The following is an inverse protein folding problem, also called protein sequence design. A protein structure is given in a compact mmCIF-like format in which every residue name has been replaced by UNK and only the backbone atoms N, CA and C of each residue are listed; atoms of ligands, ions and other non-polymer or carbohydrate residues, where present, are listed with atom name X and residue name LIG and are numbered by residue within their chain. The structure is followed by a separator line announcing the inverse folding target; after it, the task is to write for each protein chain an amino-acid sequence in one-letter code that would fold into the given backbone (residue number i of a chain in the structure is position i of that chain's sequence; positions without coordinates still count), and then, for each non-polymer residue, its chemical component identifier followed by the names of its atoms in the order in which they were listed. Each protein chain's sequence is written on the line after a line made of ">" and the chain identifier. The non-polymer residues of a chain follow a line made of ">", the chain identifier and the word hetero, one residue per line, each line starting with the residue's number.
data_IF_480021292651
#
_entry.id   IF_480021292651
#
_cell.length_a   1.000
_cell.length_b   1.000
_cell.length_c   1.000
_cell.angle_alpha   90.00
_cell.angle_beta   90.00
_cell.angle_gamma   90.00
#
_symmetry.space_group_name_H-M   'P 1'
#
loop_
_entity.id
_entity.type
_entity.pdbx_description
1 polymer ?
#
# COMPACT_ATOMS: atom_id res chain seq x y z
N UNK A 1 24.57 14.79 14.54
CA UNK A 1 24.64 14.06 13.65
C UNK A 1 24.90 14.99 12.63
N UNK A 2 24.64 16.43 12.28
CA UNK A 2 24.84 17.41 11.16
C UNK A 2 26.61 17.99 10.93
N UNK A 3 27.49 17.69 12.35
CA UNK A 3 28.52 18.40 12.11
C UNK A 3 29.02 17.86 11.30
N UNK A 4 30.05 18.15 10.54
CA UNK A 4 31.11 17.60 9.54
C UNK A 4 32.51 16.78 10.65
N UNK A 5 32.60 17.22 11.71
CA UNK A 5 33.90 16.88 12.63
C UNK A 5 33.22 15.21 13.49
N UNK A 6 31.47 15.43 13.87
CA UNK A 6 31.01 13.70 14.19
C UNK A 6 31.12 13.01 13.22
N UNK A 7 30.90 13.51 11.81
CA UNK A 7 30.44 12.38 10.67
C UNK A 7 31.69 12.17 10.73
N UNK A 8 33.06 12.40 10.83
CA UNK A 8 34.69 12.24 10.36
C UNK A 8 34.35 11.00 11.62
N UNK A 9 34.50 11.03 12.56
CA UNK A 9 34.55 10.50 13.91
C UNK A 9 34.13 9.44 13.87
N UNK A 10 33.02 9.24 13.53
CA UNK A 10 32.03 8.16 13.13
C UNK A 10 32.45 6.91 11.91
N UNK A 11 33.08 7.67 11.58
CA UNK A 11 33.72 6.95 9.86
C UNK A 11 32.63 6.49 9.11
N UNK A 12 32.02 7.39 8.69
CA UNK A 12 30.66 7.64 8.08
C UNK A 12 30.69 7.01 6.66
N UNK A 13 32.20 7.13 6.03
CA UNK A 13 32.29 6.68 4.80
C UNK A 13 32.46 5.41 4.16
N UNK A 14 32.89 4.65 5.55
CA UNK A 14 32.48 2.74 5.53
C UNK A 14 31.07 2.18 5.46
N UNK A 15 30.06 3.28 5.80
CA UNK A 15 28.78 2.89 5.64
C UNK A 15 28.12 3.12 4.51
N UNK A 16 27.24 1.89 4.33
CA UNK A 16 26.32 1.58 2.61
C UNK A 16 25.42 1.78 3.05
N UNK A 17 24.67 2.63 3.84
CA UNK A 17 23.52 2.99 3.79
C UNK A 17 23.62 4.39 5.40
N UNK A 18 22.81 5.66 5.46
CA UNK A 18 22.36 6.21 6.64
C UNK A 18 21.17 6.86 6.32
N UNK A 19 20.84 6.32 7.58
CA UNK A 19 18.90 6.54 8.04
C UNK A 19 19.20 7.84 8.60
N UNK A 20 18.71 9.27 8.60
CA UNK A 20 18.59 10.22 9.30
C UNK A 20 16.79 10.30 9.84
N UNK A 21 16.67 10.23 11.10
CA UNK A 21 15.04 9.98 12.17
C UNK A 21 15.21 11.01 13.13
N UNK A 22 15.88 11.74 12.84
CA UNK A 22 15.88 13.13 14.06
C UNK A 22 14.48 13.71 14.06
N UNK A 23 13.32 14.36 15.03
CA UNK A 23 12.67 15.21 14.92
C UNK A 23 12.25 16.43 14.51
N UNK A 24 13.90 16.53 13.60
CA UNK A 24 13.85 18.03 12.49
C UNK A 24 14.19 17.42 10.89
N UNK A 25 12.96 18.02 10.14
CA UNK A 25 13.36 17.71 9.07
C UNK A 25 14.45 18.17 8.20
N UNK A 26 14.99 19.04 8.20
CA UNK A 26 16.05 19.88 7.96
C UNK A 26 17.53 19.57 8.64
N UNK A 27 17.28 18.71 9.47
CA UNK A 27 18.77 18.04 10.34
C UNK A 27 18.70 16.79 9.32
N UNK A 28 17.57 16.44 9.04
CA UNK A 28 17.61 14.78 8.36
C UNK A 28 17.89 14.95 7.04
N UNK A 29 17.77 16.11 6.45
CA UNK A 29 18.04 16.46 4.84
C UNK A 29 19.39 16.67 5.01
N UNK A 30 19.99 17.39 5.41
CA UNK A 30 21.54 18.21 6.00
C UNK A 30 22.06 16.50 5.98
N UNK A 31 21.82 16.05 6.78
CA UNK A 31 22.81 14.41 7.37
C UNK A 31 22.56 13.69 6.01
N UNK A 32 21.54 13.33 5.26
CA UNK A 32 21.62 12.69 4.01
C UNK A 32 22.46 13.50 3.12
N UNK A 33 22.72 14.63 2.84
CA UNK A 33 23.58 15.61 1.94
C UNK A 33 25.14 15.00 2.37
N UNK A 34 25.35 15.42 3.97
CA UNK A 34 26.73 15.34 4.18
C UNK A 34 26.98 13.50 4.03
N UNK A 35 26.36 12.96 4.43
CA UNK A 35 26.73 11.61 4.07
C UNK A 35 26.81 11.04 2.31
N UNK A 36 26.41 11.62 1.26
CA UNK A 36 26.19 11.30 0.41
C UNK A 36 28.03 12.04 -0.12
N UNK A 37 28.01 13.10 0.45
CA UNK A 37 29.60 13.75 0.37
C UNK A 37 30.50 13.33 0.64
N UNK A 38 30.64 12.62 1.96
CA UNK A 38 31.05 11.71 2.25
C UNK A 38 31.16 10.31 1.43
N UNK A 39 31.04 10.01 0.71
CA UNK A 39 31.36 8.50 -0.19
C UNK A 39 30.23 7.75 0.03
N UNK A 40 28.77 7.84 1.17
CA UNK A 40 27.73 6.63 1.17
C UNK A 40 27.00 6.78 0.14
N UNK A 41 26.71 5.20 0.08
CA UNK A 41 26.10 4.82 -1.84
C UNK A 41 24.28 5.29 -1.54
N UNK A 42 24.01 5.06 -0.30
CA UNK A 42 22.84 5.12 -0.30
C UNK A 42 22.27 5.78 1.16
N UNK A 43 20.90 7.03 1.39
CA UNK A 43 20.67 7.76 1.90
C UNK A 43 18.94 7.47 2.33
N UNK A 44 18.76 7.51 3.56
CA UNK A 44 17.13 7.78 3.80
C UNK A 44 17.16 8.79 5.05
N UNK A 45 15.55 9.69 4.69
CA UNK A 45 15.42 10.37 5.36
C UNK A 45 14.27 10.50 5.77
N UNK A 46 13.63 10.50 7.31
CA UNK A 46 12.60 11.40 7.67
C UNK A 46 11.90 12.36 7.43
N UNK A 47 11.16 13.19 6.55
CA UNK A 47 10.19 14.50 6.49
C UNK A 47 8.68 13.89 6.35
N UNK A 48 8.32 15.34 7.30
CA UNK A 48 7.37 15.10 7.43
C UNK A 48 6.22 16.43 6.76
N UNK A 49 7.36 17.89 6.60
CA UNK A 49 6.89 18.54 5.55
C UNK A 49 5.87 18.14 4.39
N UNK A 50 4.59 18.35 4.46
CA UNK A 50 3.73 17.64 3.47
C UNK A 50 4.16 18.75 1.89
N UNK A 51 4.97 19.66 1.76
CA UNK A 51 5.37 20.60 0.91
C UNK A 51 6.59 19.66 0.30
N UNK A 52 7.22 19.15 1.16
CA UNK A 52 8.53 18.60 0.48
C UNK A 52 7.98 17.39 0.04
N UNK A 53 6.71 16.81 0.48
CA UNK A 53 6.61 15.50 0.44
C UNK A 53 5.62 15.35 -0.92
N UNK A 54 5.35 16.61 -1.37
CA UNK A 54 4.27 16.63 -2.90
C UNK A 54 5.52 17.31 -4.34
N UNK A 55 6.39 17.29 -3.55
CA UNK A 55 7.77 17.17 -4.86
C UNK A 55 8.27 15.96 -5.31
N UNK A 56 8.79 15.75 -6.59
CA UNK A 56 8.66 14.72 -7.29
C UNK A 56 9.99 14.05 -6.93
N UNK A 57 9.85 12.76 -7.31
CA UNK A 57 10.78 11.63 -5.83
C UNK A 57 12.14 12.42 -6.93
N UNK A 58 11.94 12.27 -8.42
CA UNK A 58 13.64 12.62 -8.51
C UNK A 58 13.90 13.64 -8.37
N UNK A 59 13.18 14.92 -8.58
CA UNK A 59 13.30 16.60 -7.99
C UNK A 59 14.31 16.43 -6.72
N UNK A 60 13.75 15.58 -5.59
CA UNK A 60 14.38 15.44 -4.03
C UNK A 60 15.82 14.77 -4.06
N UNK A 61 15.51 13.88 -5.05
CA UNK A 61 17.19 12.51 -5.09
C UNK A 61 18.06 13.67 -6.00
N UNK A 62 17.61 14.63 -6.96
CA UNK A 62 18.80 14.86 -8.09
C UNK A 62 19.49 16.45 -7.20
N UNK A 63 18.33 17.01 -6.20
CA UNK A 63 18.63 18.03 -5.60
C UNK A 63 19.03 18.22 -3.63
N UNK A 64 18.97 17.08 -3.34
CA UNK A 64 19.01 16.67 -1.78
C UNK A 64 20.02 15.44 -1.57
N UNK A 65 20.07 14.37 -2.90
CA UNK A 65 21.17 13.80 -2.42
C UNK A 65 20.65 12.48 -1.33
N UNK A 66 18.71 12.71 -1.58
CA UNK A 66 18.18 11.84 -0.73
C UNK A 66 17.61 10.58 -1.45
N UNK A 67 17.81 9.55 -1.11
CA UNK A 67 17.35 8.28 -2.33
C UNK A 67 15.60 7.63 -1.59
N UNK A 68 15.71 7.94 -0.61
CA UNK A 68 14.44 7.98 0.01
C UNK A 68 13.73 8.73 1.00
N UNK A 69 12.72 9.38 1.09
CA UNK A 69 11.77 10.25 1.91
C UNK A 69 10.96 9.11 2.36
N UNK A 70 10.75 9.15 3.75
CA UNK A 70 9.73 7.94 4.77
C UNK A 70 9.29 9.37 5.43
N UNK A 71 8.26 9.04 5.54
CA UNK A 71 6.90 9.89 6.56
C UNK A 71 6.20 8.91 6.89
N UNK A 72 6.28 8.66 8.09
CA UNK A 72 5.82 7.55 9.42
C UNK A 72 4.16 8.03 8.79
N UNK A 73 3.66 9.52 9.27
CA UNK A 73 2.79 10.06 9.69
C UNK A 73 1.72 9.73 7.76
N UNK A 74 2.26 10.21 7.28
CA UNK A 74 2.08 9.71 5.61
C UNK A 74 1.43 8.57 5.15
N UNK A 75 2.12 7.49 6.01
CA UNK A 75 2.20 6.27 5.07
C UNK A 75 0.91 5.91 6.19
N UNK A 76 0.46 6.00 7.83
CA UNK A 76 -0.29 5.74 8.36
C UNK A 76 -1.50 6.30 7.96
N UNK A 77 -1.54 7.69 7.60
CA UNK A 77 -2.68 8.69 7.27
C UNK A 77 -3.08 7.60 5.95
N UNK A 78 -2.71 7.39 5.05
CA UNK A 78 -2.89 6.55 4.11
C UNK A 78 -4.13 5.26 4.17
N UNK A 79 -2.63 4.32 5.29
CA UNK A 79 -3.91 3.27 5.79
C UNK A 79 -4.65 3.61 6.53
N UNK A 80 -5.13 4.60 7.34
CA UNK A 80 -6.53 4.67 7.92
C UNK A 80 -7.41 5.12 6.61
N UNK A 81 -7.17 5.89 5.67
CA UNK A 81 -8.20 6.00 4.93
C UNK A 81 -8.26 5.38 3.93
N UNK A 82 -7.40 4.06 3.50
CA UNK A 82 -7.44 2.78 3.14
C UNK A 82 -8.33 2.20 3.56
N UNK A 83 -8.91 1.51 5.23
CA UNK A 83 -9.65 1.01 5.97
C UNK A 83 -10.41 2.03 6.10
N UNK A 84 -11.06 3.21 6.00
CA UNK A 84 -12.42 4.11 6.15
C UNK A 84 -13.28 3.79 4.54
N UNK A 85 -11.80 3.94 3.88
CA UNK A 85 -12.85 4.39 2.05
C UNK A 85 -13.35 2.87 2.13
N UNK A 86 -12.75 1.61 2.46
CA UNK A 86 -12.88 -0.02 2.10
C UNK A 86 -13.09 -0.43 3.37
N UNK A 87 -14.23 -0.49 3.94
CA UNK A 87 -14.60 -1.19 4.99
C UNK A 87 -14.29 -2.64 5.14
N UNK A 88 -14.94 -3.01 3.93
CA UNK A 88 -15.42 -4.22 3.81
C UNK A 88 -14.09 -5.00 3.36
N UNK A 89 -12.91 -4.69 2.82
CA UNK A 89 -11.90 -4.80 2.19
C UNK A 89 -10.86 -5.54 3.88
N UNK A 90 -10.38 -7.01 3.45
CA UNK A 90 -9.53 -7.35 4.76
C UNK A 90 -8.08 -6.61 4.60
N UNK A 91 -7.86 -6.77 3.02
CA UNK A 91 -6.45 -6.24 2.43
C UNK A 91 -6.53 -5.90 1.10
N UNK A 92 -5.75 -4.34 0.53
CA UNK A 92 -5.37 -3.94 -0.37
C UNK A 92 -4.22 -3.24 -0.74
N UNK A 93 -3.59 -4.23 -1.88
CA UNK A 93 -2.11 -3.93 -2.58
C UNK A 93 -2.30 -3.76 -3.65
N UNK A 94 -1.39 -2.23 -3.36
CA UNK A 94 -1.49 -1.33 -4.54
C UNK A 94 0.11 -2.20 -5.87
N UNK A 95 -0.21 -2.57 -7.09
CA UNK A 95 0.85 -2.81 -7.90
C UNK A 95 0.98 -1.56 -8.90
N UNK A 96 1.73 -1.70 -10.27
CA UNK A 96 1.95 -0.32 -11.47
C UNK A 96 1.44 0.52 -10.82
N UNK A 97 2.25 1.57 -9.51
CA UNK A 97 2.03 2.72 -9.66
C UNK A 97 0.47 2.74 -8.82
N UNK A 98 -0.11 2.18 -8.45
CA UNK A 98 -1.40 2.21 -8.40
C UNK A 98 -2.88 2.12 -9.10
N UNK A 99 -2.21 1.42 -10.50
CA UNK A 99 -2.85 1.61 -11.86
C UNK A 99 -3.53 0.05 -11.52
N UNK A 100 -3.46 -0.53 -11.18
CA UNK A 100 -3.77 -2.15 -10.22
C UNK A 100 -3.98 -2.08 -9.23
N UNK A 101 -4.83 -3.00 -8.27
CA UNK A 101 -4.81 -3.22 -7.03
C UNK A 101 -5.43 -5.09 -6.79
N UNK A 102 -5.38 -5.50 -5.91
CA UNK A 102 -5.18 -6.35 -4.97
C UNK A 102 -6.17 -6.47 -4.22
N UNK A 103 -7.61 -6.22 -4.38
CA UNK A 103 -8.14 -6.25 -3.06
C UNK A 103 -8.80 -7.91 -2.72
N UNK A 104 -8.70 -8.14 -1.05
CA UNK A 104 -9.03 -9.69 -0.59
C UNK A 104 -10.20 -8.83 0.33
N UNK A 105 -10.65 -9.74 -0.16
CA UNK A 105 -12.44 -9.43 0.56
C UNK A 105 -13.05 -10.96 1.33
N UNK A 106 -13.94 -10.86 2.77
CA UNK A 106 -14.39 -11.99 3.30
C UNK A 106 -16.01 -11.95 2.53
N UNK A 107 -16.38 -12.60 1.87
CA UNK A 107 -17.87 -12.90 1.15
C UNK A 107 -18.87 -13.30 2.26
N UNK A 108 -19.68 -11.95 2.47
CA UNK A 108 -20.77 -12.49 3.06
C UNK A 108 -21.53 -13.34 2.74
N UNK A 109 -22.22 -14.31 3.74
CA UNK A 109 -23.53 -14.92 3.32
C UNK A 109 -24.41 -14.53 2.55
N UNK A 110 -24.51 -13.32 2.84
CA UNK A 110 -25.64 -12.61 1.93
C UNK A 110 -25.34 -11.89 0.41
N UNK A 111 -23.84 -12.03 0.22
CA UNK A 111 -23.18 -11.68 -1.10
C UNK A 111 -23.62 -12.23 -2.21
N UNK A 112 -24.14 -11.34 -3.02
CA UNK A 112 -24.73 -11.82 -4.53
C UNK A 112 -23.86 -12.89 -5.59
N UNK A 113 -22.71 -13.27 -4.91
CA UNK A 113 -21.71 -13.81 -5.65
C UNK A 113 -21.30 -15.59 -4.70
N UNK A 114 -22.00 -15.49 -3.63
CA UNK A 114 -22.10 -16.58 -2.66
C UNK A 114 -22.98 -17.56 -3.75
N UNK A 115 -22.93 -19.12 -3.79
CA UNK A 115 -23.07 -20.27 -4.52
C UNK A 115 -23.42 -19.89 -5.71
N UNK A 116 -22.68 -19.02 -6.38
CA UNK A 116 -22.30 -18.74 -8.06
C UNK A 116 -21.07 -19.58 -8.33
N UNK A 117 -21.27 -20.07 -9.39
CA UNK A 117 -19.65 -20.59 -10.75
C UNK A 117 -19.30 -19.22 -10.77
N UNK A 118 -17.99 -19.30 -11.10
CA UNK A 118 -17.65 -17.68 -11.45
C UNK A 118 -17.57 -17.92 -12.65
N UNK A 119 -18.00 -18.71 -14.01
CA UNK A 119 -18.19 -18.30 -14.96
C UNK A 119 -19.80 -17.69 -15.19
N UNK A 120 -20.41 -17.55 -13.86
CA UNK A 120 -21.93 -17.06 -13.86
C UNK A 120 -22.06 -15.89 -13.25
N UNK A 121 -20.50 -15.56 -12.68
CA UNK A 121 -20.63 -13.95 -12.23
C UNK A 121 -20.07 -12.79 -13.12
N UNK A 122 -21.16 -12.23 -12.95
CA UNK A 122 -20.69 -10.72 -14.28
C UNK A 122 -19.71 -9.83 -13.17
N UNK A 123 -18.66 -10.35 -13.58
CA UNK A 123 -17.39 -8.93 -13.02
C UNK A 123 -17.26 -8.16 -14.54
N UNK A 124 -16.73 -6.85 -13.95
CA UNK A 124 -15.88 -5.66 -14.63
C UNK A 124 -15.36 -6.26 -15.42
N UNK A 125 -14.87 -6.07 -16.94
CA UNK A 125 -13.78 -6.48 -18.00
C UNK A 125 -12.84 -6.47 -17.47
N UNK A 126 -12.80 -5.34 -16.33
CA UNK A 126 -10.79 -5.14 -15.99
C UNK A 126 -10.78 -6.60 -14.41
N UNK A 127 -11.77 -7.04 -13.90
CA UNK A 127 -11.32 -7.65 -12.42
C UNK A 127 -11.22 -9.03 -13.15
N UNK A 128 -10.37 -9.83 -12.13
CA UNK A 128 -10.12 -11.13 -12.34
C UNK A 128 -10.32 -11.45 -10.74
N UNK A 129 -10.68 -12.98 -10.46
CA UNK A 129 -10.90 -13.41 -8.91
C UNK A 129 -9.27 -14.67 -9.05
N UNK A 130 -8.14 -13.97 -8.86
CA UNK A 130 -6.86 -14.94 -9.36
C UNK A 130 -6.80 -15.86 -8.06
N UNK A 131 -6.99 -15.94 -7.09
CA UNK A 131 -6.83 -16.97 -5.84
C UNK A 131 -8.77 -16.98 -4.66
N UNK A 132 -8.71 -17.95 -4.22
CA UNK A 132 -9.80 -17.92 -3.33
C UNK A 132 -9.12 -18.30 -1.46
N UNK A 133 -8.98 -18.15 -0.68
CA UNK A 133 -8.12 -18.59 0.20
C UNK A 133 -10.16 -19.25 1.15
N UNK A 134 -9.60 -20.84 1.63
CA UNK A 134 -11.35 -21.56 2.07
C UNK A 134 -10.36 -22.77 2.65
N UNK A 135 -10.82 -22.12 4.50
CA UNK A 135 -10.68 -23.85 4.99
C UNK A 135 -8.65 -23.76 5.19
N UNK A 136 -8.53 -22.97 5.34
CA UNK A 136 -6.59 -23.12 5.17
C UNK A 136 -6.15 -23.52 3.60
N UNK A 137 -7.30 -23.73 2.45
CA UNK A 137 -6.08 -23.85 1.36
C UNK A 137 -6.47 -22.83 0.44
N UNK A 138 -5.44 -22.59 -0.09
CA UNK A 138 -5.48 -21.52 -1.43
C UNK A 138 -5.96 -22.62 -2.51
N UNK A 139 -7.30 -21.71 -3.11
CA UNK A 139 -7.61 -22.08 -4.72
C UNK A 139 -7.55 -21.76 -5.96
N UNK A 140 -6.81 -21.20 -6.98
CA UNK A 140 -6.83 -20.82 -8.09
C UNK A 140 -8.25 -21.54 -9.00
N UNK A 141 -8.63 -20.55 -8.91
CA UNK A 141 -10.34 -20.81 -9.31
C UNK A 141 -10.26 -21.20 -10.73
N UNK A 142 -11.35 -21.56 -11.20
CA UNK A 142 -11.81 -21.90 -12.49
C UNK A 142 -13.06 -21.89 -12.67
N UNK A 143 -13.42 -21.60 -13.99
CA UNK A 143 -14.88 -20.72 -14.14
C UNK A 143 -16.26 -21.59 -13.38
N UNK A 144 -15.42 -23.45 -13.16
CA UNK A 144 -16.41 -23.91 -12.82
C UNK A 144 -16.67 -24.21 -11.23
N UNK A 145 -15.82 -23.17 -10.84
CA UNK A 145 -15.75 -23.10 -9.09
C UNK A 145 -16.79 -22.20 -8.57
N UNK A 146 -17.41 -22.71 -7.63
CA UNK A 146 -18.14 -22.06 -6.41
C UNK A 146 -17.74 -21.45 -5.48
N UNK A 147 -18.21 -19.82 -5.50
CA UNK A 147 -18.16 -19.05 -3.99
C UNK A 147 -19.08 -19.52 -3.27
N UNK A 148 -18.19 -19.75 -1.36
CA UNK A 148 -18.89 -19.75 -0.29
C UNK A 148 -18.93 -19.12 0.30
N UNK A 149 -20.33 -18.92 1.35
CA UNK A 149 -20.09 -17.94 2.49
C UNK A 149 -18.59 -18.18 3.05
N UNK A 150 -18.11 -17.08 3.78
CA UNK A 150 -17.07 -17.26 4.38
C UNK A 150 -15.67 -16.74 3.86
N UNK A 151 -15.81 -17.39 2.27
CA UNK A 151 -14.23 -17.61 1.45
C UNK A 151 -13.39 -16.12 1.28
N UNK A 152 -12.50 -15.95 1.80
CA UNK A 152 -11.87 -14.87 1.42
C UNK A 152 -11.10 -15.06 0.05
N UNK A 153 -12.20 -13.91 -1.04
CA UNK A 153 -11.78 -14.00 -2.24
C UNK A 153 -11.08 -13.11 -2.31
N UNK A 154 -9.92 -13.02 -3.70
CA UNK A 154 -9.08 -11.82 -3.67
C UNK A 154 -9.40 -11.53 -5.51
N UNK A 155 -9.75 -9.90 -5.53
CA UNK A 155 -9.48 -9.65 -6.62
C UNK A 155 -8.53 -8.65 -7.24
N UNK A 156 -8.56 -8.91 -8.34
CA UNK A 156 -7.44 -8.33 -9.25
C UNK A 156 -7.91 -7.40 -9.98
N UNK A 157 -7.99 -5.77 -10.16
CA UNK A 157 -8.69 -5.30 -11.22
C UNK A 157 -7.86 -3.43 -10.99
N UNK A 158 -8.69 -2.50 -11.94
CA UNK A 158 -8.35 -0.97 -11.46
C UNK A 158 -9.05 -1.40 -10.34
N UNK A 159 -8.63 0.23 -9.55
CA UNK A 159 -9.33 0.71 -8.65
C UNK A 159 -10.83 1.18 -8.34
N UNK A 160 -11.30 1.74 -9.83
CA UNK A 160 -12.57 2.09 -9.68
C UNK A 160 -13.46 0.89 -9.75
N UNK A 161 -13.46 -0.34 -10.75
CA UNK A 161 -13.92 -1.32 -10.96
C UNK A 161 -14.32 -2.33 -9.55
N UNK A 162 -12.97 -2.00 -8.77
CA UNK A 162 -12.78 -3.28 -7.40
C UNK A 162 -13.86 -2.15 -6.08
N UNK A 163 -13.60 -1.02 -6.34
CA UNK A 163 -15.18 -0.25 -5.66
C UNK A 163 -16.37 -0.53 -5.87
N UNK A 164 -16.87 -0.87 -7.03
CA UNK A 164 -18.02 -1.78 -7.72
C UNK A 164 -18.03 -2.62 -6.92
N UNK A 165 -17.00 -3.71 -7.02
CA UNK A 165 -16.86 -5.08 -6.15
C UNK A 165 -17.40 -5.39 -5.01
N UNK A 166 -16.82 -4.13 -3.85
CA UNK A 166 -16.99 -4.09 -2.69
C UNK A 166 -18.11 -3.82 -2.18
N UNK A 167 -18.95 -3.52 -3.03
CA UNK A 167 -20.39 -3.06 -2.70
C UNK A 167 -21.50 -4.35 -2.60
N UNK A 168 -21.14 -5.27 -3.73
CA UNK A 168 -21.20 -6.07 -4.03
C UNK A 168 -21.29 -7.72 -2.77
N UNK A 169 -20.19 -7.75 -2.41
CA UNK A 169 -19.30 -8.80 -1.59
C UNK A 169 -19.80 -8.65 -0.06
N UNK A 170 -20.29 -7.18 -0.24
CA UNK A 170 -21.19 -7.15 1.60
C UNK A 170 -22.73 -6.60 1.00
N UNK A 171 -23.06 -7.47 1.16
CA UNK A 171 -24.94 -6.78 1.40
C UNK A 171 -25.13 -6.08 2.45
N UNK A 172 -25.46 -5.38 2.57
CA UNK A 172 -26.14 -4.85 4.14
C UNK A 172 -27.28 -5.09 3.93
N UNK A 173 -27.10 -5.73 5.47
CA UNK A 173 -29.03 -5.89 5.95
C UNK A 173 -29.63 -4.63 6.22
N UNK A 174 -30.37 -4.07 4.96
CA UNK A 174 -31.63 -3.21 5.42
C UNK A 174 -32.19 -3.61 6.29
N UNK A 175 -31.95 -3.48 7.73
CA UNK A 175 -33.31 -3.37 8.42
C UNK A 175 -34.16 -2.47 7.76
N UNK A 176 -35.20 -2.96 7.49
CA UNK A 176 -36.59 -2.49 7.12
C UNK A 176 -37.27 -2.11 8.45
N UNK A 177 -36.95 -0.87 8.88
CA UNK A 177 -37.71 -0.24 10.03
C UNK A 177 -38.94 -0.09 9.39
N UNK A 178 -39.85 -0.63 10.23
CA UNK A 178 -41.41 -0.05 9.96
C UNK A 178 -41.70 0.64 11.08
#
# INVERSE_FOLDING_TARGET
>A
GTSPSFMRSVDVKGSDLVVALTAMDEVNIIACILAKKNGVPHTIARIRDPKFLSEPVDYIKENFDIDLVLSPELVTAREISRLVMTPAAINVEDFAGGKVQLLETKLSPFSSFVHKKLKDISLPPSVLIPLIHRDHRMIIPHGNDQLLPLDNVYFLGNPDSLKEISSHSHAKFQKKTK
#
